data_IF_066118137105
#
_entry.id   IF_066118137105
#
_cell.length_a   1.000
_cell.length_b   1.000
_cell.length_c   1.000
_cell.angle_alpha   90.00
_cell.angle_beta   90.00
_cell.angle_gamma   90.00
#
_symmetry.space_group_name_H-M   'P 1'
#
loop_
_entity.id
_entity.type
_entity.pdbx_description
1 polymer ?
#
# COMPACT_ATOMS: atom_id res chain seq x y z
N UNK A 1 -9.80 -4.10 15.46
CA UNK A 1 -9.02 -3.72 14.55
C UNK A 1 -8.49 -2.19 14.64
N UNK A 2 -7.33 -1.79 14.62
CA UNK A 2 -7.03 -0.50 14.85
C UNK A 2 -7.64 0.24 13.23
N UNK A 3 -8.17 1.50 12.90
CA UNK A 3 -7.09 2.36 11.56
C UNK A 3 -6.31 2.76 11.98
N UNK A 4 -5.58 2.76 10.35
CA UNK A 4 -4.81 3.42 10.65
C UNK A 4 -4.87 4.64 9.45
N UNK A 5 -4.33 6.38 9.58
CA UNK A 5 -4.03 7.03 8.46
C UNK A 5 -2.93 6.41 7.69
N UNK A 6 -2.48 7.97 7.01
CA UNK A 6 -1.62 7.86 5.94
C UNK A 6 -0.22 7.94 6.28
N UNK A 7 -0.25 8.56 7.74
CA UNK A 7 1.04 8.88 8.35
C UNK A 7 1.12 7.91 9.03
N UNK A 8 0.90 7.26 9.18
CA UNK A 8 0.97 5.22 9.94
C UNK A 8 1.88 4.67 9.17
N UNK A 9 1.39 4.62 7.62
CA UNK A 9 2.13 3.38 6.63
C UNK A 9 3.26 4.31 5.86
N UNK A 10 3.42 6.08 6.18
CA UNK A 10 4.46 6.64 5.55
C UNK A 10 5.39 6.32 6.92
N UNK A 11 5.39 5.82 8.25
CA UNK A 11 6.41 5.89 9.03
C UNK A 11 7.38 4.05 8.68
N UNK A 12 6.07 3.33 8.03
CA UNK A 12 6.54 2.27 7.95
C UNK A 12 7.30 1.88 6.71
N UNK A 13 6.82 2.84 6.05
CA UNK A 13 7.13 2.51 4.19
C UNK A 13 8.68 3.45 4.30
N UNK A 14 8.83 4.18 5.08
CA UNK A 14 10.02 4.99 5.44
C UNK A 14 11.38 3.73 5.94
N UNK A 15 10.96 3.45 7.01
CA UNK A 15 11.61 2.08 7.76
C UNK A 15 11.70 1.08 7.08
N UNK A 16 10.95 0.55 5.69
CA UNK A 16 11.15 -0.72 4.69
C UNK A 16 12.33 -0.32 3.87
N UNK A 17 12.47 0.71 3.16
CA UNK A 17 13.09 1.41 2.44
C UNK A 17 14.26 1.94 2.81
N UNK A 18 14.44 1.92 4.40
CA UNK A 18 15.78 2.61 4.89
C UNK A 18 15.96 4.04 4.93
N UNK A 19 15.01 5.07 4.85
CA UNK A 19 14.83 6.65 4.93
C UNK A 19 14.61 7.10 6.31
N UNK A 20 15.70 7.56 7.01
CA UNK A 20 15.44 8.45 7.81
C UNK A 20 14.05 8.81 8.38
N UNK A 21 13.12 8.97 9.21
CA UNK A 21 12.28 9.81 9.52
C UNK A 21 12.10 11.12 9.07
N UNK A 22 13.50 11.76 9.28
CA UNK A 22 14.09 13.60 9.36
C UNK A 22 14.10 13.81 7.73
N UNK A 23 14.50 12.98 7.31
CA UNK A 23 14.22 12.80 5.80
C UNK A 23 12.94 13.14 4.76
N UNK A 24 12.55 14.35 4.97
CA UNK A 24 11.33 14.47 4.57
C UNK A 24 11.11 14.71 2.45
N UNK A 25 12.21 14.41 1.76
CA UNK A 25 12.23 14.83 0.48
C UNK A 25 11.07 13.88 -0.30
N UNK A 26 11.18 12.70 0.12
CA UNK A 26 10.02 11.96 -0.73
C UNK A 26 8.52 11.99 0.29
N UNK A 27 8.21 12.60 1.09
CA UNK A 27 6.84 12.07 1.84
C UNK A 27 6.05 12.44 0.81
N UNK A 28 5.81 13.50 0.50
CA UNK A 28 4.69 13.51 -0.60
C UNK A 28 4.14 12.19 -1.66
N UNK A 29 5.40 12.17 -2.13
CA UNK A 29 5.17 11.14 -3.06
C UNK A 29 5.16 9.52 -2.66
N UNK A 30 5.71 9.21 -2.06
CA UNK A 30 5.51 7.88 -1.08
C UNK A 30 3.90 8.28 -0.35
N UNK A 31 3.68 9.25 0.28
CA UNK A 31 2.01 9.51 0.82
C UNK A 31 1.13 9.30 -0.30
N UNK A 32 1.42 9.82 -1.50
CA UNK A 32 0.36 9.59 -2.42
C UNK A 32 0.30 8.17 -3.29
N UNK A 33 1.36 7.69 -2.93
CA UNK A 33 1.29 5.98 -3.68
C UNK A 33 0.61 5.35 -2.70
N UNK A 34 0.90 5.41 -1.00
CA UNK A 34 0.33 4.83 -0.07
C UNK A 34 -1.70 5.12 -0.56
N UNK A 35 -1.93 6.36 -0.47
CA UNK A 35 -3.18 6.79 -0.62
C UNK A 35 -3.67 6.21 -1.83
N UNK A 36 -2.97 5.68 -3.02
CA UNK A 36 -3.48 5.40 -4.62
C UNK A 36 -3.18 3.71 -4.08
N UNK A 37 -2.79 3.15 -3.29
CA UNK A 37 -2.88 1.71 -2.89
C UNK A 37 -3.61 1.34 -2.20
N UNK A 38 -4.51 2.38 -0.96
CA UNK A 38 -5.27 2.27 -0.50
C UNK A 38 -6.63 2.22 -0.99
N UNK A 39 -6.73 3.15 -2.16
CA UNK A 39 -8.22 3.30 -2.38
C UNK A 39 -8.08 2.26 -3.87
N UNK A 40 -6.59 1.84 -4.39
CA UNK A 40 -6.97 0.54 -5.32
C UNK A 40 -7.41 -0.98 -4.29
N UNK A 41 -7.32 -0.89 -3.44
CA UNK A 41 -7.52 -2.04 -2.46
C UNK A 41 -8.94 -1.99 -1.81
N UNK A 42 -9.34 -0.68 -1.55
CA UNK A 42 -11.16 -0.84 -1.52
C UNK A 42 -11.86 -0.67 -2.79
N UNK A 43 -11.23 -0.65 -3.81
CA UNK A 43 -12.17 -0.80 -5.23
C UNK A 43 -12.24 -1.87 -5.66
N UNK A 44 -11.78 -2.90 -4.93
CA UNK A 44 -11.11 -4.21 -5.36
C UNK A 44 -12.32 -5.27 -4.47
N UNK A 45 -12.92 -4.36 -2.97
CA UNK A 45 -13.69 -5.05 -2.74
C UNK A 45 -13.01 -5.31 -0.97
N UNK A 46 -11.77 -4.78 -1.26
CA UNK A 46 -11.60 -4.88 0.54
C UNK A 46 -12.23 -3.85 1.41
N UNK A 47 -12.60 -4.19 2.42
CA UNK A 47 -13.51 -2.90 3.15
C UNK A 47 -12.22 -1.72 4.08
N UNK A 48 -12.95 -0.75 3.80
CA UNK A 48 -11.95 0.57 4.04
C UNK A 48 -11.70 0.19 5.56
N UNK A 49 -12.45 -0.49 6.22
CA UNK A 49 -11.91 -0.52 7.57
C UNK A 49 -10.14 -1.56 7.56
N UNK A 50 -10.67 -2.42 6.75
CA UNK A 50 -9.37 -4.00 6.58
C UNK A 50 -8.41 -2.42 6.04
N UNK A 51 -8.66 -2.08 5.00
CA UNK A 51 -7.95 -1.60 4.00
C UNK A 51 -6.96 -0.37 4.79
N UNK A 52 -7.11 -0.08 5.72
CA UNK A 52 -6.66 1.11 6.48
C UNK A 52 -5.81 0.68 7.70
N UNK A 53 -6.19 -0.50 8.13
CA UNK A 53 -5.90 -1.16 8.82
C UNK A 53 -4.29 -1.74 9.56
N UNK A 54 -3.95 -1.83 10.22
CA UNK A 54 -2.57 -2.71 10.87
C UNK A 54 -2.51 -4.24 10.23
N UNK A 55 -3.23 -4.74 9.57
CA UNK A 55 -3.12 -5.96 8.89
C UNK A 55 -1.92 -6.09 8.17
N UNK A 56 -1.20 -7.43 8.67
CA UNK A 56 -0.19 -7.40 8.00
C UNK A 56 0.47 -7.77 6.69
N UNK A 57 -1.00 -8.60 5.72
CA UNK A 57 -1.06 -8.30 4.59
C UNK A 57 -1.12 -6.96 3.59
N UNK A 58 -1.73 -6.29 4.82
CA UNK A 58 -1.83 -4.59 4.03
C UNK A 58 -1.23 -4.07 3.53
N UNK A 59 -0.31 -4.47 4.79
CA UNK A 59 1.17 -3.41 5.12
C UNK A 59 1.83 -4.26 3.81
N UNK A 60 1.98 -5.33 3.34
CA UNK A 60 2.92 -6.16 2.44
C UNK A 60 2.36 -5.69 1.02
N UNK A 61 1.48 -5.79 1.32
CA UNK A 61 0.57 -4.91 -0.33
C UNK A 61 0.91 -3.49 -0.66
N UNK A 62 0.89 -2.59 0.59
CA UNK A 62 1.42 -1.27 0.66
C UNK A 62 2.95 -1.07 0.13
N UNK A 63 3.64 -1.91 0.75
CA UNK A 63 5.30 -2.31 0.55
C UNK A 63 5.32 -2.51 -1.29
N UNK A 64 4.63 -3.64 -1.70
CA UNK A 64 4.73 -3.76 -3.27
C UNK A 64 4.26 -2.67 -3.80
N UNK A 65 3.29 -2.13 -3.59
CA UNK A 65 2.80 -0.89 -4.61
C UNK A 65 3.70 0.36 -4.31
N UNK A 66 3.97 0.47 -3.46
CA UNK A 66 5.24 2.15 -2.91
C UNK A 66 6.53 1.42 -3.91
N UNK A 67 7.30 0.52 -3.40
CA UNK A 67 8.27 0.11 -4.34
C UNK A 67 8.23 -0.05 -6.01
N UNK A 68 6.96 -0.29 -6.41
CA UNK A 68 6.92 -0.55 -7.51
C UNK A 68 6.95 1.08 -8.12
N UNK A 69 6.76 1.79 -7.64
CA UNK A 69 6.36 3.16 -8.23
C UNK A 69 6.82 4.02 -7.63
N UNK A 70 7.74 4.05 -6.45
CA UNK A 70 8.58 5.38 -5.81
C UNK A 70 9.66 5.68 -6.84
N UNK A 71 9.94 6.48 -7.34
CA UNK A 71 11.23 7.13 -7.41
C UNK A 71 10.95 6.47 -9.30
N UNK A 72 10.05 6.83 -9.88
CA UNK A 72 9.87 6.38 -11.33
C UNK A 72 10.50 7.68 -11.66
N UNK A 73 10.94 7.46 -12.74
CA UNK A 73 11.81 8.22 -14.13
C UNK A 73 11.12 8.08 -14.90
N UNK A 74 10.97 9.57 -15.98
CA UNK A 74 10.03 9.31 -17.21
C UNK A 74 11.41 8.66 -18.33
N UNK A 75 11.33 7.30 -18.10
CA UNK A 75 12.96 6.88 -18.69
C UNK A 75 12.14 5.93 -19.57
N UNK A 76 10.59 5.86 -20.05
CA UNK A 76 10.10 5.30 -21.80
C UNK A 76 9.70 4.05 -20.67
N UNK A 77 9.95 3.37 -19.91
CA UNK A 77 9.26 2.14 -19.06
C UNK A 77 8.03 2.27 -18.92
N UNK A 78 7.58 1.26 -18.53
CA UNK A 78 5.87 0.77 -17.78
C UNK A 78 6.29 -0.01 -16.87
N UNK A 79 5.59 0.81 -15.98
CA UNK A 79 6.18 0.32 -14.45
C UNK A 79 4.69 -0.66 -14.23
N UNK A 80 4.94 -1.81 -13.79
CA UNK A 80 2.90 -2.69 -13.61
C UNK A 80 3.88 -3.57 -12.58
N UNK A 81 2.74 -3.43 -11.96
CA UNK A 81 2.50 -4.44 -10.31
C UNK A 81 2.92 -5.66 -10.40
N UNK A 82 3.78 -6.85 -9.77
CA UNK A 82 3.68 -7.73 -9.73
C UNK A 82 2.76 -8.82 -9.96
N UNK A 83 2.49 -10.29 -10.75
CA UNK A 83 1.45 -10.45 -10.89
C UNK A 83 1.12 -11.51 -9.65
N UNK A 84 1.65 -11.35 -8.81
CA UNK A 84 1.27 -11.84 -7.64
C UNK A 84 1.20 -10.81 -6.78
N UNK A 85 0.76 -9.57 -6.86
CA UNK A 85 -0.03 -8.47 -6.13
C UNK A 85 -1.53 -8.79 -6.10
N UNK A 86 -1.74 -8.75 -7.41
CA UNK A 86 -3.49 -9.33 -7.93
C UNK A 86 -3.74 -10.45 -6.88
N UNK A 87 -2.91 -11.62 -7.15
CA UNK A 87 -3.41 -12.18 -6.62
C UNK A 87 -3.59 -12.27 -4.46
N UNK A 88 -2.68 -11.79 -4.03
CA UNK A 88 -3.03 -11.52 -2.98
C UNK A 88 -3.99 -10.58 -2.71
N UNK A 89 -4.17 -9.40 -3.17
CA UNK A 89 -4.93 -8.48 -3.15
C UNK A 89 -6.59 -9.54 -2.97
N UNK A 90 -7.19 -10.42 -4.04
CA UNK A 90 -8.27 -11.22 -4.22
C UNK A 90 -8.35 -11.92 -2.77
N UNK A 91 -6.85 -12.64 -2.58
CA UNK A 91 -7.11 -13.44 -1.33
C UNK A 91 -7.61 -12.28 0.24
N UNK A 92 -7.21 -11.38 -0.27
CA UNK A 92 -7.52 -10.49 0.78
C UNK A 92 -8.83 -10.02 1.46
N UNK A 93 -9.48 -9.83 -0.14
CA UNK A 93 -10.73 -9.59 -0.07
C UNK A 93 -11.68 -10.44 0.27
N UNK A 94 -11.14 -11.70 -0.06
CA UNK A 94 -11.99 -13.03 0.27
C UNK A 94 -11.92 -13.33 1.72
N UNK A 95 -10.35 -12.97 2.61
CA UNK A 95 -10.65 -13.54 3.65
C UNK A 95 -11.12 -12.45 4.51
N UNK A 96 -11.26 -11.28 4.47
CA UNK A 96 -10.70 -10.02 5.40
C UNK A 96 -12.06 -8.78 4.53
N UNK A 97 -12.21 -8.88 3.42
CA UNK A 97 -12.95 -7.83 2.69
C UNK A 97 -14.57 -8.26 2.73
N UNK A 98 -14.67 -9.84 2.93
CA UNK A 98 -16.14 -10.49 2.41
C UNK A 98 -16.28 -11.42 3.64
N UNK A 99 -16.33 -10.62 4.78
CA UNK A 99 -16.50 -11.27 6.12
C UNK A 99 -18.40 -11.25 6.51
N UNK A 100 -19.02 -11.93 5.19
CA UNK A 100 -20.35 -11.61 5.53
C UNK A 100 -20.98 -12.99 6.09
N UNK A 101 -20.47 -13.21 7.14
CA UNK A 101 -21.10 -14.27 7.97
C UNK A 101 -22.33 -14.38 7.71
#
# INVERSE_FOLDING_TARGET
MAVRDETNFLIEVKKAFMIPETDTFADSEISLHIASCVSLLISIGVSEDVARSDNALVKGLILIYVKTFYGFKNDGSVKELPSNFDLLVKQLALTEGDHVS
#
